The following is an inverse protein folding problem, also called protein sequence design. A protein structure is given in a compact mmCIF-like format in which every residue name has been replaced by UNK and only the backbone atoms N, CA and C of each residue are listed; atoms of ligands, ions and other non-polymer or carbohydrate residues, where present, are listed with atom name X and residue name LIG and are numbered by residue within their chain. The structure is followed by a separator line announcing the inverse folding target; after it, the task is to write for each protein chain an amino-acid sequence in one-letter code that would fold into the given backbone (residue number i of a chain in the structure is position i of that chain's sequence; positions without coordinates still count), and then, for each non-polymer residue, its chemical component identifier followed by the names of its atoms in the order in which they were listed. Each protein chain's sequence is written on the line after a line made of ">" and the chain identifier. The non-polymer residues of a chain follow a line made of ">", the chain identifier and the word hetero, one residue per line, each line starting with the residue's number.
data_IF_345724478559
#
_entry.id   IF_345724478559
#
_cell.length_a   1.000
_cell.length_b   1.000
_cell.length_c   1.000
_cell.angle_alpha   90.00
_cell.angle_beta   90.00
_cell.angle_gamma   90.00
#
_symmetry.space_group_name_H-M   'P 1'
#
loop_
_entity.id
_entity.type
_entity.pdbx_description
1 polymer ?
#
# COMPACT_ATOMS: atom_id res chain seq x y z
N UNK A 1 55.32 16.21 22.50
CA UNK A 1 54.00 16.60 23.12
C UNK A 1 52.74 16.10 22.49
N UNK A 2 52.16 15.04 23.13
CA UNK A 2 50.94 14.65 22.47
C UNK A 2 49.47 14.87 23.12
N UNK A 3 48.25 15.24 22.62
CA UNK A 3 47.08 15.26 22.63
C UNK A 3 46.62 14.97 22.80
N UNK A 4 46.09 13.56 23.64
CA UNK A 4 44.82 12.95 23.54
C UNK A 4 43.65 13.36 23.48
N UNK A 5 42.56 13.18 22.61
CA UNK A 5 40.95 13.23 22.31
C UNK A 5 40.40 12.28 23.26
N UNK A 6 39.62 13.02 24.18
CA UNK A 6 38.72 11.83 25.13
C UNK A 6 37.68 12.14 24.38
N UNK A 7 37.04 10.90 23.88
CA UNK A 7 35.53 10.24 23.08
C UNK A 7 34.82 9.72 24.53
N UNK A 8 33.74 10.33 24.74
CA UNK A 8 33.02 10.06 25.48
C UNK A 8 32.00 9.36 25.01
N UNK A 9 31.91 7.74 24.82
CA UNK A 9 31.19 7.08 24.17
C UNK A 9 30.08 6.83 25.44
N UNK A 10 28.86 6.89 25.20
CA UNK A 10 27.60 6.87 26.48
C UNK A 10 27.25 5.52 25.74
N UNK A 11 27.06 4.30 26.41
CA UNK A 11 26.96 3.52 26.41
C UNK A 11 25.56 3.13 26.55
N UNK A 12 24.81 2.53 25.93
CA UNK A 12 23.43 2.61 26.01
C UNK A 12 22.98 1.20 26.51
N UNK A 13 22.19 1.07 27.52
CA UNK A 13 21.36 0.17 27.75
C UNK A 13 21.23 -1.07 27.19
N UNK A 14 22.24 -2.18 27.05
CA UNK A 14 20.73 -3.41 26.34
C UNK A 14 19.52 -3.65 26.54
N UNK A 15 18.62 -2.82 27.11
CA UNK A 15 17.62 -3.31 27.80
C UNK A 15 16.08 -2.73 26.75
N UNK A 16 16.58 -2.20 25.68
CA UNK A 16 15.51 -1.47 24.61
C UNK A 16 14.96 -2.15 23.89
N UNK A 17 16.03 -3.65 24.04
CA UNK A 17 15.32 -4.71 21.72
C UNK A 17 14.40 -5.98 22.65
N UNK A 18 14.08 -5.75 23.77
CA UNK A 18 13.61 -6.95 23.94
C UNK A 18 11.68 -6.91 24.39
N UNK A 19 11.24 -5.48 24.11
CA UNK A 19 10.07 -5.48 24.63
C UNK A 19 9.00 -5.78 23.89
N UNK A 20 9.21 -6.49 22.01
CA UNK A 20 8.47 -6.93 21.48
C UNK A 20 7.82 -8.34 21.15
N UNK A 21 8.51 -8.99 22.32
CA UNK A 21 8.82 -10.79 22.17
C UNK A 21 7.84 -11.19 23.10
N UNK A 22 7.05 -10.78 24.06
CA UNK A 22 6.16 -11.32 24.92
C UNK A 22 4.29 -10.92 24.82
N UNK A 23 4.19 -10.90 23.69
CA UNK A 23 2.77 -10.87 23.09
C UNK A 23 2.35 -12.58 23.29
N UNK A 24 1.92 -12.94 24.77
CA UNK A 24 1.27 -14.83 24.69
C UNK A 24 0.89 -14.99 23.51
N UNK A 25 1.23 -15.84 22.26
CA UNK A 25 0.53 -16.05 21.25
C UNK A 25 -0.83 -17.04 22.02
N UNK A 26 -1.75 -16.90 21.45
CA UNK A 26 -3.34 -17.79 22.16
C UNK A 26 -2.88 -18.74 21.45
N UNK A 27 -3.88 -20.01 21.58
CA UNK A 27 -3.86 -20.98 20.99
C UNK A 27 -5.16 -20.68 19.47
N UNK A 28 -5.52 -19.54 19.63
CA UNK A 28 -5.91 -19.13 18.20
C UNK A 28 -5.58 -18.25 17.24
N UNK A 29 -3.92 -17.89 17.61
CA UNK A 29 -2.90 -17.28 16.31
C UNK A 29 -1.89 -18.37 15.90
N UNK A 30 -1.77 -19.87 16.35
CA UNK A 30 -0.85 -20.77 15.63
C UNK A 30 -1.25 -21.48 14.14
N UNK A 31 -2.97 -20.62 13.92
CA UNK A 31 -3.78 -21.44 12.50
C UNK A 31 -2.86 -20.85 11.55
N UNK A 32 -3.12 -19.51 11.78
CA UNK A 32 -2.33 -18.45 10.45
C UNK A 32 -1.62 -18.10 10.04
N UNK A 33 -0.78 -18.67 9.05
CA UNK A 33 0.49 -18.11 8.72
C UNK A 33 0.28 -16.20 7.74
N UNK A 34 1.37 -15.49 8.41
CA UNK A 34 1.58 -14.29 8.15
C UNK A 34 1.09 -14.28 6.77
N UNK A 35 -0.20 -13.20 5.65
CA UNK A 35 -0.53 -13.39 4.47
C UNK A 35 1.58 -13.01 3.27
N UNK A 36 1.59 -13.82 2.42
CA UNK A 36 2.97 -13.24 1.68
C UNK A 36 2.61 -11.79 1.29
N UNK A 37 3.76 -10.95 1.54
CA UNK A 37 3.66 -9.28 1.06
C UNK A 37 3.54 -9.64 -0.33
N UNK A 38 3.88 -8.15 -0.49
CA UNK A 38 3.49 -7.94 -2.41
C UNK A 38 4.66 -8.68 -2.60
N UNK A 39 4.95 -9.61 -3.70
CA UNK A 39 6.12 -10.22 -4.13
C UNK A 39 6.99 -8.29 -4.28
N UNK A 40 8.60 -8.85 -3.89
CA UNK A 40 8.91 -7.43 -3.51
C UNK A 40 8.65 -6.70 -5.02
N UNK A 41 9.02 -5.42 -4.93
CA UNK A 41 9.30 -4.04 -6.16
C UNK A 41 10.59 -5.00 -6.79
N UNK A 42 11.15 -5.77 -7.85
CA UNK A 42 11.74 -6.42 -7.98
C UNK A 42 12.72 -5.79 -9.10
N UNK A 43 11.54 -5.32 -10.19
CA UNK A 43 12.75 -4.78 -11.36
C UNK A 43 12.91 -3.46 -10.90
N UNK A 44 14.15 -3.45 -11.50
CA UNK A 44 15.06 -2.49 -10.87
C UNK A 44 14.71 -0.70 -11.14
N UNK A 45 14.58 -0.95 -12.56
CA UNK A 45 13.74 0.23 -13.44
C UNK A 45 12.26 0.86 -12.45
N UNK A 46 11.20 -0.09 -12.39
CA UNK A 46 10.11 0.49 -11.24
C UNK A 46 10.58 0.80 -9.95
N UNK A 47 11.94 0.34 -9.46
CA UNK A 47 12.12 0.49 -8.70
C UNK A 47 12.87 1.86 -8.08
N UNK A 48 13.33 2.18 -9.17
CA UNK A 48 13.97 3.92 -9.06
C UNK A 48 12.36 4.42 -9.62
N UNK A 49 11.11 4.51 -10.22
CA UNK A 49 10.40 5.32 -10.34
C UNK A 49 9.47 5.42 -9.21
N UNK A 50 9.71 4.42 -8.15
CA UNK A 50 9.07 3.95 -6.92
C UNK A 50 9.84 5.31 -5.98
N UNK A 51 11.36 4.95 -5.95
CA UNK A 51 12.40 6.02 -4.77
C UNK A 51 11.59 7.01 -5.15
N UNK A 52 12.03 7.49 -6.83
CA UNK A 52 12.14 8.66 -6.93
C UNK A 52 10.78 9.58 -6.84
N UNK A 53 9.89 8.90 -6.84
CA UNK A 53 8.05 9.43 -6.53
C UNK A 53 7.89 9.67 -4.60
N UNK A 54 8.68 8.78 -4.23
CA UNK A 54 8.74 8.59 -2.65
C UNK A 54 9.53 9.82 -1.73
N UNK A 55 10.81 10.23 -2.54
CA UNK A 55 11.53 10.85 -2.22
C UNK A 55 11.17 12.36 -2.95
N UNK A 56 10.58 12.43 -4.39
CA UNK A 56 9.95 14.27 -4.41
C UNK A 56 8.93 14.30 -3.50
N UNK A 57 7.49 13.59 -3.44
CA UNK A 57 6.92 13.42 -2.37
C UNK A 57 6.73 14.06 -0.82
N UNK A 58 8.30 12.89 -0.20
CA UNK A 58 8.42 13.20 0.88
C UNK A 58 9.61 15.09 1.03
N UNK A 59 9.55 15.49 0.06
CA UNK A 59 10.32 16.57 -0.35
C UNK A 59 9.00 17.89 -0.33
N UNK A 60 8.28 17.25 -1.17
CA UNK A 60 6.69 18.48 -1.35
C UNK A 60 6.47 18.44 -0.19
N UNK A 61 6.05 17.31 0.82
CA UNK A 61 5.62 17.75 2.33
C UNK A 61 6.27 18.51 2.49
N UNK A 62 7.54 18.34 3.37
CA UNK A 62 8.45 18.98 4.22
C UNK A 62 8.16 20.19 3.52
N UNK A 63 8.60 20.84 2.47
CA UNK A 63 8.07 22.06 2.02
C UNK A 63 7.41 22.65 2.28
N UNK A 64 5.75 22.00 1.97
CA UNK A 64 4.39 22.40 2.54
C UNK A 64 4.67 22.66 3.81
N UNK A 65 4.83 22.15 4.72
CA UNK A 65 4.94 22.06 5.89
C UNK A 65 5.51 23.13 6.69
N UNK A 66 6.86 23.21 6.10
CA UNK A 66 8.15 24.16 6.46
C UNK A 66 7.35 25.74 6.40
N UNK A 67 6.57 25.58 5.36
CA UNK A 67 6.07 27.42 5.11
C UNK A 67 4.72 27.29 4.79
N UNK A 68 4.11 27.46 6.04
CA UNK A 68 2.49 27.47 5.48
C UNK A 68 1.51 29.13 5.29
N UNK A 69 2.91 29.49 5.03
CA UNK A 69 1.74 31.05 4.18
C UNK A 69 2.78 30.90 3.02
N UNK A 70 3.15 29.80 2.04
CA UNK A 70 3.56 30.27 0.84
C UNK A 70 2.60 29.79 -0.08
N UNK A 71 2.69 30.63 -1.04
CA UNK A 71 1.41 30.48 -2.14
C UNK A 71 2.38 29.29 -3.13
N UNK A 72 1.07 28.17 -3.21
CA UNK A 72 1.68 27.02 -4.23
C UNK A 72 0.73 27.06 -5.24
N UNK A 73 0.88 26.42 -6.46
CA UNK A 73 -0.03 26.49 -7.95
C UNK A 73 -1.46 25.39 -7.10
N UNK A 74 -2.83 26.05 -7.35
CA UNK A 74 -4.08 25.91 -6.86
C UNK A 74 -4.11 24.33 -7.53
N UNK A 75 -4.45 23.38 -6.73
CA UNK A 75 -4.35 21.84 -6.91
C UNK A 75 -3.11 21.17 -7.41
N UNK A 76 -1.74 21.89 -6.86
CA UNK A 76 -0.79 21.24 -6.72
C UNK A 76 -0.78 20.10 -5.66
N UNK A 77 0.23 18.97 -5.84
CA UNK A 77 0.59 18.35 -4.29
C UNK A 77 0.76 19.03 -2.76
N UNK A 78 1.74 19.98 -3.60
CA UNK A 78 1.77 20.89 -2.09
C UNK A 78 0.77 21.93 -1.57
N UNK A 79 0.24 22.30 -2.80
CA UNK A 79 -0.88 23.49 -2.09
C UNK A 79 -2.14 22.19 -1.49
N UNK A 80 -2.26 21.04 -1.60
CA UNK A 80 -2.85 20.31 -0.99
C UNK A 80 -2.41 19.83 0.06
N UNK A 81 -1.52 19.21 0.04
CA UNK A 81 -0.38 18.66 1.56
C UNK A 81 -0.67 20.05 2.50
N UNK A 82 -0.19 21.55 2.33
CA UNK A 82 0.06 22.22 2.82
C UNK A 82 -1.73 22.43 3.45
N UNK A 83 -2.44 22.61 2.64
CA UNK A 83 -4.29 22.58 3.55
C UNK A 83 -4.55 21.69 4.48
N UNK A 84 -3.49 20.41 4.06
CA UNK A 84 -3.87 18.94 4.68
C UNK A 84 -2.94 19.64 6.25
N UNK A 85 -1.50 20.21 6.23
CA UNK A 85 -1.21 21.03 7.63
C UNK A 85 -1.30 21.63 8.23
N UNK A 86 -2.35 22.18 7.58
CA UNK A 86 -2.94 23.72 8.09
C UNK A 86 -4.50 23.27 9.03
N UNK A 87 -5.13 21.79 8.86
CA UNK A 87 -6.02 21.23 9.30
C UNK A 87 -5.88 20.70 10.78
N UNK A 88 -4.30 20.61 11.08
CA UNK A 88 -3.90 19.97 12.30
C UNK A 88 -4.25 20.51 13.73
N UNK A 89 -3.81 20.24 14.63
CA UNK A 89 -4.26 21.30 15.69
C UNK A 89 -3.28 22.08 15.94
N UNK A 90 -3.25 23.31 16.58
CA UNK A 90 -2.28 24.35 16.44
C UNK A 90 -0.47 24.01 16.97
N UNK A 91 -0.98 22.70 17.52
CA UNK A 91 0.12 22.59 18.70
C UNK A 91 1.34 21.18 17.56
N UNK A 92 0.60 20.02 17.07
CA UNK A 92 1.24 19.15 15.95
C UNK A 92 1.17 20.39 14.57
N UNK A 93 0.62 21.80 14.43
CA UNK A 93 0.90 22.48 13.19
C UNK A 93 2.74 22.53 13.42
N UNK A 94 2.37 23.26 14.40
CA UNK A 94 3.93 23.88 14.83
C UNK A 94 5.09 22.48 15.20
N UNK A 95 4.78 21.86 15.98
CA UNK A 95 5.80 21.10 15.75
C UNK A 95 6.36 20.27 14.31
N UNK A 96 5.16 19.86 13.69
CA UNK A 96 5.41 19.71 11.93
C UNK A 96 6.42 20.58 11.41
N UNK A 97 5.78 22.17 11.15
CA UNK A 97 6.97 22.88 10.60
C UNK A 97 8.08 23.17 11.48
N UNK A 98 8.73 22.90 12.88
CA UNK A 98 9.62 23.09 13.00
C UNK A 98 10.34 22.19 12.50
N UNK A 99 10.10 20.97 13.01
CA UNK A 99 10.87 19.36 11.75
C UNK A 99 10.70 19.58 10.81
N UNK A 100 9.95 20.24 9.82
CA UNK A 100 10.21 20.02 8.55
C UNK A 100 10.99 21.31 8.12
N UNK A 101 11.36 22.63 8.52
CA UNK A 101 12.27 23.70 8.93
C UNK A 101 13.55 23.43 9.42
N UNK A 102 13.68 22.57 10.13
CA UNK A 102 14.98 21.63 10.55
C UNK A 102 15.61 20.83 9.45
N UNK A 103 14.82 20.20 8.80
CA UNK A 103 15.25 19.36 7.92
C UNK A 103 15.36 20.07 6.24
N UNK A 104 15.03 21.25 5.97
CA UNK A 104 15.00 22.19 5.00
C UNK A 104 16.26 22.73 5.07
N UNK A 105 16.87 22.92 6.50
CA UNK A 105 17.57 23.77 7.01
C UNK A 105 19.23 22.79 7.16
N UNK A 106 18.94 21.84 7.18
CA UNK A 106 20.37 20.58 7.06
C UNK A 106 21.03 21.01 6.08
N UNK A 107 22.59 20.00 6.04
CA UNK A 107 23.09 20.44 5.19
C UNK A 107 22.51 19.22 4.28
N UNK A 108 23.29 19.39 2.58
CA UNK A 108 23.20 18.79 1.61
C UNK A 108 23.12 17.23 1.90
N UNK A 109 23.70 16.81 2.50
CA UNK A 109 24.25 15.27 2.75
C UNK A 109 23.08 14.99 3.41
N UNK A 110 22.61 15.14 5.06
CA UNK A 110 21.58 15.34 5.10
C UNK A 110 20.26 14.92 4.50
N UNK A 111 20.43 16.11 4.15
CA UNK A 111 18.88 16.21 2.78
C UNK A 111 19.16 15.10 2.12
N UNK A 112 20.03 14.75 1.32
CA UNK A 112 20.36 13.78 0.56
C UNK A 112 20.15 12.21 0.83
N UNK A 113 20.50 11.85 2.36
CA UNK A 113 20.23 11.12 2.76
C UNK A 113 18.01 10.59 3.10
N UNK A 114 18.04 11.76 3.28
CA UNK A 114 16.60 12.23 3.73
C UNK A 114 15.63 11.40 2.15
N UNK A 115 15.62 12.78 0.95
CA UNK A 115 15.38 13.10 -0.37
C UNK A 115 16.00 12.53 -1.47
N UNK A 116 17.14 11.62 -1.10
CA UNK A 116 17.88 10.95 -2.18
C UNK A 116 18.18 12.49 -2.97
N UNK A 117 18.55 12.31 -4.14
CA UNK A 117 18.70 13.34 -5.30
C UNK A 117 17.98 15.07 -5.20
N UNK A 118 17.00 14.43 -4.93
CA UNK A 118 16.09 15.85 -4.52
C UNK A 118 16.71 16.63 -3.17
N UNK A 119 17.24 15.76 -2.60
CA UNK A 119 17.73 16.95 -1.25
C UNK A 119 18.98 17.85 -1.81
N UNK A 120 19.82 17.73 -2.66
CA UNK A 120 20.74 18.87 -3.75
C UNK A 120 20.31 19.97 -4.00
N UNK A 121 18.93 19.42 -4.51
CA UNK A 121 18.27 20.69 -4.54
C UNK A 121 18.37 21.82 -3.51
N UNK A 122 18.13 23.49 -3.79
CA UNK A 122 18.22 24.38 -2.61
C UNK A 122 16.33 24.35 -2.59
N UNK A 123 16.12 24.44 -1.45
CA UNK A 123 14.97 24.24 -0.93
C UNK A 123 14.08 25.60 -1.50
N UNK A 124 14.16 26.61 -1.82
CA UNK A 124 13.39 27.69 -2.50
C UNK A 124 13.69 27.50 -4.43
N UNK A 125 14.32 26.98 -4.70
CA UNK A 125 14.34 25.91 -6.22
C UNK A 125 13.62 24.59 -6.23
N UNK A 126 13.16 23.71 -5.50
CA UNK A 126 12.36 22.82 -5.15
C UNK A 126 10.87 23.57 -5.03
N UNK A 127 10.58 24.25 -3.99
CA UNK A 127 9.69 24.98 -3.69
C UNK A 127 8.98 25.61 -4.99
N UNK A 128 9.68 26.22 -5.92
CA UNK A 128 9.09 26.30 -7.06
C UNK A 128 8.82 25.41 -8.27
N UNK A 129 9.69 24.61 -8.56
CA UNK A 129 9.40 23.41 -9.32
C UNK A 129 8.34 22.43 -9.12
N UNK A 130 7.96 22.58 -7.70
CA UNK A 130 7.53 21.43 -7.11
C UNK A 130 7.59 20.22 -7.23
N UNK A 131 6.60 19.25 -6.89
CA UNK A 131 6.63 17.67 -7.69
C UNK A 131 6.69 17.22 -9.04
N UNK A 132 5.82 18.13 -9.49
CA UNK A 132 5.42 17.75 -11.26
C UNK A 132 6.62 18.16 -11.88
N UNK A 133 7.78 19.35 -11.46
CA UNK A 133 8.66 19.86 -12.32
C UNK A 133 9.97 19.21 -11.56
N UNK A 134 10.03 18.58 -10.45
CA UNK A 134 10.97 17.78 -10.25
C UNK A 134 11.04 15.92 -10.83
N UNK A 135 9.76 15.83 -10.54
CA UNK A 135 9.74 14.39 -11.04
C UNK A 135 9.07 14.47 -12.75
N UNK A 136 10.39 14.81 -13.70
CA UNK A 136 10.15 14.67 -14.86
C UNK A 136 11.52 13.97 -15.65
N UNK A 137 12.44 14.35 -15.06
CA UNK A 137 13.52 14.07 -15.64
C UNK A 137 14.29 12.54 -14.48
N UNK A 138 13.46 11.19 -14.90
CA UNK A 138 13.86 10.48 -13.87
C UNK A 138 15.07 9.39 -14.52
N UNK A 139 15.84 8.58 -14.10
CA UNK A 139 17.35 8.23 -14.05
C UNK A 139 16.77 6.89 -14.50
N UNK A 140 16.01 6.68 -15.47
CA UNK A 140 15.61 5.31 -15.90
C UNK A 140 15.48 4.80 -17.00
N UNK A 141 16.51 3.46 -16.74
CA UNK A 141 16.53 3.04 -18.27
C UNK A 141 15.43 1.72 -18.52
N UNK A 142 14.57 3.12 -19.53
CA UNK A 142 13.14 3.14 -19.64
C UNK A 142 13.27 1.42 -20.74
N UNK A 143 14.50 1.38 -21.65
CA UNK A 143 14.41 0.55 -23.01
C UNK A 143 14.90 -1.10 -22.01
N UNK A 144 15.41 -0.82 -20.67
CA UNK A 144 15.36 -1.95 -19.84
C UNK A 144 14.13 -2.12 -19.09
N UNK A 145 13.28 -1.29 -18.93
CA UNK A 145 11.61 -1.35 -17.92
C UNK A 145 11.12 -1.93 -19.09
N UNK A 146 11.19 -1.51 -20.31
CA UNK A 146 10.40 -2.18 -21.74
C UNK A 146 10.29 -3.51 -21.89
N UNK A 147 11.93 -3.95 -22.02
CA UNK A 147 12.05 -5.64 -22.40
C UNK A 147 11.99 -5.79 -20.80
N UNK A 148 11.80 -5.85 -19.43
CA UNK A 148 11.39 -6.56 -18.94
C UNK A 148 10.23 -6.87 -18.73
N UNK A 149 9.35 -6.00 -19.07
CA UNK A 149 7.55 -6.06 -18.76
C UNK A 149 7.28 -6.69 -20.15
N UNK A 150 7.88 -6.97 -21.38
CA UNK A 150 7.71 -7.87 -22.08
C UNK A 150 7.49 -9.33 -22.08
N UNK A 151 9.01 -9.51 -21.10
CA UNK A 151 9.47 -10.72 -21.05
C UNK A 151 8.58 -11.24 -20.22
N UNK A 152 8.61 -10.64 -18.86
CA UNK A 152 7.17 -10.62 -17.74
C UNK A 152 5.85 -11.07 -18.68
N UNK A 153 5.05 -10.61 -19.72
CA UNK A 153 4.23 -10.32 -20.24
C UNK A 153 4.30 -11.78 -21.07
N UNK A 154 5.21 -12.14 -21.49
CA UNK A 154 5.48 -13.27 -22.51
C UNK A 154 5.53 -14.66 -21.64
N UNK A 155 5.83 -14.54 -20.45
CA UNK A 155 6.18 -16.13 -19.44
C UNK A 155 4.76 -15.84 -18.78
N UNK A 156 3.48 -14.61 -18.40
CA UNK A 156 2.68 -14.45 -17.89
C UNK A 156 1.46 -15.41 -19.23
N UNK A 157 1.87 -14.67 -20.62
CA UNK A 157 0.98 -15.79 -21.80
C UNK A 157 1.24 -16.84 -21.98
N UNK A 158 2.78 -17.97 -21.34
CA UNK A 158 2.58 -19.05 -21.38
C UNK A 158 2.03 -19.90 -20.56
N UNK A 159 2.25 -19.05 -19.00
CA UNK A 159 1.74 -20.01 -17.99
C UNK A 159 0.30 -20.03 -18.19
N UNK A 160 -0.72 -18.48 -18.27
CA UNK A 160 -1.64 -18.65 -18.70
C UNK A 160 -2.54 -19.98 -19.58
N UNK A 161 -1.30 -20.18 -21.18
CA UNK A 161 -1.93 -21.22 -21.65
C UNK A 161 -1.74 -22.64 -21.15
N UNK A 162 -0.59 -22.87 -20.19
CA UNK A 162 -0.76 -24.00 -19.77
C UNK A 162 -1.84 -24.18 -18.35
N UNK A 163 -1.64 -23.25 -17.86
CA UNK A 163 -3.02 -23.30 -16.76
C UNK A 163 -4.81 -24.11 -17.39
N UNK A 164 -4.55 -22.61 -18.64
CA UNK A 164 -6.29 -22.85 -19.17
C UNK A 164 -6.05 -24.16 -19.48
N UNK A 165 -4.90 -25.38 -19.90
CA UNK A 165 -4.74 -26.42 -20.56
C UNK A 165 -5.57 -27.50 -19.67
N UNK A 166 -4.88 -27.12 -18.31
CA UNK A 166 -5.09 -27.85 -17.00
C UNK A 166 -6.48 -27.64 -16.47
N UNK A 167 -6.79 -26.56 -16.86
CA UNK A 167 -8.39 -26.08 -16.53
C UNK A 167 -9.28 -26.95 -17.55
N UNK A 168 -8.90 -27.53 -18.61
CA UNK A 168 -9.81 -28.18 -19.87
C UNK A 168 -9.98 -29.08 -19.60
N UNK A 169 -9.01 -29.94 -19.60
CA UNK A 169 -8.68 -31.81 -19.07
C UNK A 169 -9.35 -31.55 -17.84
N UNK A 170 -9.30 -31.32 -16.49
CA UNK A 170 -10.06 -31.27 -15.53
C UNK A 170 -11.50 -31.30 -15.50
N UNK A 171 -11.84 -29.92 -16.34
CA UNK A 171 -13.45 -30.08 -16.50
C UNK A 171 -14.20 -31.25 -17.58
N UNK A 172 -13.11 -31.40 -18.08
CA UNK A 172 -13.19 -33.07 -19.24
C UNK A 172 -13.34 -34.31 -18.32
N UNK A 173 -12.37 -34.46 -16.98
CA UNK A 173 -12.48 -35.74 -17.05
C UNK A 173 -13.52 -35.31 -15.78
N UNK A 174 -14.14 -34.35 -15.01
CA UNK A 174 -15.01 -34.28 -14.47
C UNK A 174 -16.49 -33.98 -14.81
N UNK A 175 -16.86 -34.29 -16.44
CA UNK A 175 -17.66 -34.07 -17.48
C UNK A 175 -18.46 -33.14 -17.64
N UNK A 176 -17.37 -31.81 -16.85
CA UNK A 176 -18.20 -30.77 -16.64
C UNK A 176 -18.17 -29.82 -18.08
N UNK A 177 -18.96 -28.91 -18.88
CA UNK A 177 -19.38 -27.76 -19.99
C UNK A 177 -18.36 -26.60 -19.14
N UNK A 178 -16.86 -26.25 -19.53
CA UNK A 178 -16.16 -25.33 -19.36
C UNK A 178 -17.12 -24.10 -19.97
N UNK A 179 -17.77 -23.83 -21.08
CA UNK A 179 -18.40 -22.96 -21.86
C UNK A 179 -19.83 -22.71 -21.24
N UNK A 180 -20.27 -23.54 -20.43
CA UNK A 180 -21.71 -23.57 -19.39
C UNK A 180 -21.79 -21.86 -19.06
N UNK A 181 -22.93 -21.10 -18.83
CA UNK A 181 -23.23 -20.42 -18.79
C UNK A 181 -23.31 -19.42 -17.45
N UNK A 182 -23.03 -20.79 -16.22
CA UNK A 182 -23.21 -20.78 -14.95
C UNK A 182 -21.95 -20.36 -14.05
N UNK A 183 -20.97 -20.33 -14.97
CA UNK A 183 -19.26 -20.33 -14.82
C UNK A 183 -18.77 -18.81 -14.57
N UNK A 184 -19.50 -17.91 -14.67
CA UNK A 184 -18.86 -15.96 -15.45
C UNK A 184 -18.45 -15.68 -13.74
N UNK A 185 -17.59 -15.82 -13.73
CA UNK A 185 -16.76 -15.00 -12.60
C UNK A 185 -17.17 -13.40 -12.72
N UNK A 186 -18.14 -13.06 -11.64
CA UNK A 186 -18.35 -11.53 -11.72
C UNK A 186 -17.68 -10.65 -11.18
N UNK A 187 -16.86 -11.22 -9.80
CA UNK A 187 -16.17 -10.49 -8.79
C UNK A 187 -15.56 -10.97 -8.01
N UNK A 188 -14.74 -10.39 -7.56
CA UNK A 188 -14.00 -10.64 -6.23
C UNK A 188 -14.10 -9.87 -5.13
N UNK A 189 -13.92 -10.38 -3.90
CA UNK A 189 -14.82 -8.86 -2.64
C UNK A 189 -13.45 -9.62 -1.89
N UNK A 190 -12.68 -8.67 -0.84
CA UNK A 190 -11.73 -9.11 0.38
C UNK A 190 -13.51 -8.53 1.29
N UNK A 191 -13.27 -9.40 2.74
CA UNK A 191 -14.35 -9.35 3.36
C UNK A 191 -14.24 -9.39 4.42
N UNK A 192 -14.45 -8.72 5.71
CA UNK A 192 -13.92 -8.80 7.00
C UNK A 192 -14.68 -9.28 8.11
N UNK A 193 -14.71 -10.78 8.80
CA UNK A 193 -15.61 -10.51 9.80
C UNK A 193 -15.04 -10.45 10.91
N UNK A 194 -13.98 -9.92 11.38
CA UNK A 194 -14.18 -8.84 12.56
C UNK A 194 -13.10 -8.33 13.17
N UNK A 195 -12.74 -7.70 13.93
CA UNK A 195 -11.57 -6.64 14.05
C UNK A 195 -11.79 -7.06 15.98
N UNK A 196 -10.60 -7.22 16.35
CA UNK A 196 -10.05 -7.27 17.81
C UNK A 196 -9.40 -6.30 17.96
N UNK A 197 -9.54 -6.04 18.80
CA UNK A 197 -8.51 -4.74 20.03
C UNK A 197 -7.87 -6.04 20.60
N UNK A 198 -6.94 -5.67 20.79
CA UNK A 198 -5.48 -7.03 20.88
C UNK A 198 -5.19 -6.57 22.24
N UNK A 199 -4.29 -5.14 22.48
CA UNK A 199 -3.82 -4.22 23.26
C UNK A 199 -4.12 -2.82 22.96
N UNK A 200 -4.65 -1.91 23.79
CA UNK A 200 -4.93 -1.00 23.50
C UNK A 200 -4.35 -0.44 25.14
N UNK A 201 -3.56 0.70 25.13
CA UNK A 201 -2.55 1.34 26.00
C UNK A 201 -3.14 2.80 26.41
N UNK A 202 -4.64 3.24 25.97
CA UNK A 202 -4.71 4.03 25.95
C UNK A 202 -5.62 4.15 27.16
N UNK A 203 -6.13 5.05 27.78
CA UNK A 203 -7.28 5.17 29.49
C UNK A 203 -8.55 5.79 28.56
N UNK A 204 -8.39 5.94 27.81
CA UNK A 204 -9.54 7.26 26.75
C UNK A 204 -9.43 6.40 25.67
N UNK A 205 -10.74 5.99 25.60
CA UNK A 205 -11.00 5.38 24.34
C UNK A 205 -10.57 5.94 22.78
N UNK A 206 -9.88 5.29 22.22
CA UNK A 206 -9.45 5.64 20.56
C UNK A 206 -10.56 5.15 19.80
N UNK A 207 -10.95 6.57 18.59
CA UNK A 207 -12.29 6.15 17.10
C UNK A 207 -10.99 5.51 16.49
N UNK A 208 -11.49 4.16 15.88
CA UNK A 208 -10.20 3.82 15.25
C UNK A 208 -10.89 3.81 13.69
N UNK A 209 -10.64 4.02 13.08
CA UNK A 209 -10.84 4.60 11.47
C UNK A 209 -9.96 3.33 10.50
N UNK A 210 -10.70 2.78 9.92
CA UNK A 210 -9.94 1.43 8.62
C UNK A 210 -10.39 2.35 7.40
N UNK A 211 -9.72 2.21 6.40
CA UNK A 211 -9.70 2.74 4.93
C UNK A 211 -8.48 1.75 4.26
N UNK A 212 -8.07 2.13 2.85
CA UNK A 212 -7.84 2.24 2.43
C UNK A 212 -7.62 1.95 0.50
N UNK A 213 -6.71 1.44 0.38
CA UNK A 213 -6.77 1.36 -1.58
C UNK A 213 -6.59 -0.30 -2.11
N UNK A 214 -7.44 -0.27 -2.88
CA UNK A 214 -7.55 -1.82 -3.87
C UNK A 214 -6.63 -1.80 -5.35
N UNK A 215 -6.11 -2.65 -5.86
CA UNK A 215 -5.72 -2.41 -7.16
C UNK A 215 -6.43 -4.02 -7.71
N UNK A 216 -7.45 -3.56 -8.50
CA UNK A 216 -7.89 -4.80 -9.39
C UNK A 216 -6.60 -5.39 -10.49
N UNK A 217 -7.48 -6.09 -11.32
CA UNK A 217 -6.46 -6.67 -12.34
C UNK A 217 -6.23 -6.08 -13.47
N UNK A 218 -6.91 -4.71 -13.78
CA UNK A 218 -6.42 -3.98 -14.20
C UNK A 218 -5.26 -2.60 -14.19
N UNK A 219 -5.16 -2.70 -12.77
CA UNK A 219 -4.06 -2.13 -12.36
C UNK A 219 -4.97 -0.18 -11.94
N UNK A 220 -5.70 -0.96 -12.02
CA UNK A 220 -6.91 0.19 -11.72
C UNK A 220 -6.67 0.24 -9.91
N UNK A 221 -6.52 1.51 -9.90
CA UNK A 221 -6.27 1.75 -8.10
C UNK A 221 -7.63 2.72 -7.76
N UNK A 222 -8.58 2.05 -6.83
CA UNK A 222 -9.62 2.65 -6.25
C UNK A 222 -9.36 2.86 -4.73
N UNK A 223 -9.62 3.98 -4.78
CA UNK A 223 -9.48 4.66 -2.52
C UNK A 223 -10.61 4.16 -2.13
N UNK A 224 -10.46 3.56 -0.70
CA UNK A 224 -11.23 2.84 0.17
C UNK A 224 -11.42 3.72 0.99
N UNK A 225 -13.19 4.34 1.13
CA UNK A 225 -13.28 5.51 1.85
C UNK A 225 -12.92 5.16 3.11
N UNK A 226 -12.10 5.50 4.36
CA UNK A 226 -12.30 5.67 5.87
C UNK A 226 -13.56 5.17 6.61
N UNK A 227 -13.79 4.35 7.06
CA UNK A 227 -15.12 4.19 7.93
C UNK A 227 -14.40 4.21 9.40
N UNK A 228 -15.49 4.38 10.55
CA UNK A 228 -15.33 3.82 11.82
C UNK A 228 -14.97 2.66 11.88
N UNK A 229 -14.35 1.48 12.76
CA UNK A 229 -14.54 0.55 13.39
C UNK A 229 -15.14 0.59 14.58
N UNK A 230 -14.97 1.20 15.43
CA UNK A 230 -15.43 1.40 17.07
C UNK A 230 -15.44 2.44 17.22
N UNK A 231 -16.20 3.42 18.08
CA UNK A 231 -15.69 4.39 19.00
C UNK A 231 -15.48 3.64 20.51
N UNK A 232 -14.42 4.01 21.04
CA UNK A 232 -13.96 3.69 22.44
C UNK A 232 -13.50 2.19 22.20
N UNK A 233 -12.39 1.86 21.54
CA UNK A 233 -12.44 0.20 20.84
C UNK A 233 -11.28 -0.01 22.02
N UNK A 234 -11.41 -0.77 23.43
CA UNK A 234 -10.59 -1.34 24.10
C UNK A 234 -9.98 -3.22 24.10
N UNK A 235 -8.95 -2.57 25.04
CA UNK A 235 -8.29 -3.85 24.84
C UNK A 235 -8.99 -5.36 25.44
N UNK A 236 -8.93 -6.40 24.82
CA UNK A 236 -9.67 -7.42 24.15
C UNK A 236 -11.33 -7.14 23.51
N UNK A 237 -11.74 -6.48 23.14
CA UNK A 237 -12.73 -6.22 22.37
C UNK A 237 -12.96 -6.39 21.27
N UNK A 238 -13.94 -7.08 20.51
CA UNK A 238 -14.06 -7.53 19.52
C UNK A 238 -15.33 -7.14 18.45
N UNK A 239 -15.66 -6.06 17.21
CA UNK A 239 -16.19 -6.08 16.46
C UNK A 239 -16.58 -6.98 15.70
N UNK A 240 -17.62 -7.60 15.74
CA UNK A 240 -18.09 -8.63 14.66
C UNK A 240 -19.10 -7.81 13.90
N UNK A 241 -18.81 -8.40 12.13
CA UNK A 241 -19.76 -8.16 11.53
C UNK A 241 -19.97 -9.71 10.69
N UNK A 242 -21.49 -9.05 11.05
CA UNK A 242 -22.75 -9.43 10.59
C UNK A 242 -23.97 -9.28 9.84
N UNK A 243 -24.03 -9.60 8.17
CA UNK A 243 -23.25 -10.12 7.17
C UNK A 243 -21.64 -9.79 7.19
N UNK A 244 -20.48 -10.09 7.39
CA UNK A 244 -19.32 -9.63 6.51
C UNK A 244 -19.18 -8.10 6.31
N UNK A 245 -18.18 -7.46 6.29
CA UNK A 245 -18.07 -6.07 5.82
C UNK A 245 -17.30 -6.15 4.56
N UNK A 246 -18.01 -5.59 3.36
CA UNK A 246 -17.40 -5.93 2.12
C UNK A 246 -16.21 -4.03 2.30
N UNK A 247 -14.95 -5.12 2.44
CA UNK A 247 -13.91 -3.98 2.46
C UNK A 247 -13.54 -2.93 0.66
N UNK A 248 -13.10 -3.94 0.23
CA UNK A 248 -13.34 -4.30 -1.40
C UNK A 248 -14.12 -4.96 -2.29
N UNK A 249 -14.38 -4.33 -3.74
CA UNK A 249 -14.98 -5.08 -4.77
C UNK A 249 -14.14 -4.77 -6.36
N UNK A 250 -13.04 -6.03 -6.96
CA UNK A 250 -13.34 -5.87 -7.86
C UNK A 250 -13.79 -6.62 -9.29
N UNK A 251 -14.40 -5.99 -9.91
CA UNK A 251 -15.24 -6.17 -10.97
C UNK A 251 -14.31 -7.23 -12.06
N UNK A 252 -14.82 -8.40 -12.60
CA UNK A 252 -13.97 -9.19 -12.80
C UNK A 252 -15.37 -9.54 -14.52
N UNK A 253 -16.22 -9.26 -14.83
CA UNK A 253 -16.71 -9.18 -15.87
C UNK A 253 -16.39 -8.57 -17.21
N UNK A 254 -16.16 -9.47 -18.19
CA UNK A 254 -15.17 -9.01 -19.28
C UNK A 254 -14.02 -9.42 -19.38
N UNK A 255 -13.11 -9.62 -18.09
CA UNK A 255 -12.28 -10.23 -17.57
C UNK A 255 -11.76 -11.13 -19.03
N UNK A 256 -10.97 -11.81 -19.22
CA UNK A 256 -10.62 -12.50 -20.29
C UNK A 256 -9.87 -14.25 -19.94
N UNK A 257 -10.77 -15.04 -20.39
CA UNK A 257 -11.10 -16.27 -19.85
C UNK A 257 -9.69 -17.26 -19.13
N UNK A 258 -8.60 -16.66 -20.26
CA UNK A 258 -7.63 -17.60 -19.74
C UNK A 258 -6.43 -16.65 -19.24
N UNK A 259 -6.61 -15.73 -18.51
CA UNK A 259 -5.25 -14.86 -18.10
C UNK A 259 -5.83 -15.14 -16.13
N UNK A 260 -4.91 -14.85 -15.54
CA UNK A 260 -4.96 -14.59 -14.53
C UNK A 260 -5.60 -13.14 -13.86
N UNK A 261 -6.48 -13.03 -12.93
CA UNK A 261 -6.82 -12.49 -12.05
C UNK A 261 -6.17 -11.73 -10.86
N UNK A 262 -5.27 -10.77 -10.88
CA UNK A 262 -5.07 -10.36 -9.15
C UNK A 262 -5.47 -9.19 -8.50
N UNK A 263 -6.05 -8.98 -7.47
CA UNK A 263 -6.24 -8.20 -6.67
C UNK A 263 -5.50 -7.83 -5.56
N UNK A 264 -5.44 -6.68 -4.91
CA UNK A 264 -4.27 -6.37 -3.98
C UNK A 264 -5.25 -5.29 -3.60
N UNK A 265 -5.29 -5.51 -2.07
CA UNK A 265 -5.72 -4.30 -0.93
C UNK A 265 -4.62 -4.52 -0.22
N UNK A 266 -4.59 -2.83 -0.34
CA UNK A 266 -3.70 -2.30 0.95
C UNK A 266 -4.68 -1.58 2.58
N UNK A 267 -4.67 -1.96 3.75
CA UNK A 267 -5.47 -1.49 4.89
C UNK A 267 -4.73 -0.65 5.22
N UNK A 268 -5.31 0.39 5.28
CA UNK A 268 -4.91 1.07 6.41
C UNK A 268 -5.66 1.77 7.92
N UNK A 269 -5.16 1.47 8.84
CA UNK A 269 -5.67 2.13 10.20
C UNK A 269 -5.50 3.06 11.07
N UNK A 270 -5.73 3.84 11.88
CA UNK A 270 -5.22 5.01 12.02
C UNK A 270 -6.64 5.41 13.32
N UNK A 271 -5.89 6.46 14.18
CA UNK A 271 -7.15 6.71 15.17
C UNK A 271 -7.63 8.14 14.51
N UNK A 272 -8.82 8.68 14.95
CA UNK A 272 -9.49 9.17 14.14
C UNK A 272 -9.14 10.83 14.10
N UNK A 273 -8.47 10.90 15.27
CA UNK A 273 -7.91 12.36 15.39
C UNK A 273 -6.86 13.22 14.35
N UNK A 274 -7.05 12.96 13.40
CA UNK A 274 -6.42 12.96 12.54
C UNK A 274 -6.95 13.98 11.16
N UNK A 275 -7.97 14.48 11.91
CA UNK A 275 -8.89 15.70 10.98
C UNK A 275 -8.68 14.87 9.19
N UNK A 276 -8.33 16.95 9.06
CA UNK A 276 -8.44 16.62 7.41
C UNK A 276 -7.34 17.08 6.55
N UNK A 277 -5.98 16.50 7.36
CA UNK A 277 -4.65 15.59 6.85
C UNK A 277 -4.64 14.47 6.25
N UNK A 278 -5.33 13.70 6.87
CA UNK A 278 -5.57 12.22 5.51
C UNK A 278 -5.79 12.37 4.61
N UNK A 279 -7.01 13.38 4.18
CA UNK A 279 -7.90 13.59 3.17
C UNK A 279 -6.66 13.99 2.49
N UNK A 280 -6.13 15.27 2.79
CA UNK A 280 -5.09 15.79 2.16
C UNK A 280 -3.94 15.14 1.43
N UNK A 281 -3.74 14.40 2.13
CA UNK A 281 -2.48 13.36 2.13
C UNK A 281 -2.78 12.58 0.65
N UNK A 282 -4.07 11.64 1.05
CA UNK A 282 -5.23 11.10 0.15
C UNK A 282 -4.92 11.52 -1.17
N UNK A 283 -5.32 13.03 -1.26
CA UNK A 283 -5.49 13.63 -2.83
C UNK A 283 -4.12 14.05 -3.03
N UNK A 284 -2.94 14.56 -1.99
CA UNK A 284 -1.74 14.48 -2.94
C UNK A 284 -1.29 13.49 -3.27
N UNK A 285 -1.53 12.12 -2.96
CA UNK A 285 -1.53 10.68 -3.47
C UNK A 285 -1.88 10.32 -4.82
N UNK A 286 -2.97 10.83 -5.29
CA UNK A 286 -4.12 10.34 -6.21
C UNK A 286 -3.43 10.87 -7.41
N UNK A 287 -2.80 12.41 -6.84
CA UNK A 287 -1.83 13.41 -7.77
C UNK A 287 -0.55 12.22 -8.01
N UNK A 288 0.23 12.19 -7.29
CA UNK A 288 1.59 11.10 -7.31
C UNK A 288 1.11 9.98 -8.09
N UNK A 289 0.14 9.02 -8.07
CA UNK A 289 -0.27 7.82 -9.00
C UNK A 289 -0.17 7.98 -10.11
N UNK A 290 -0.99 9.60 -10.14
CA UNK A 290 -1.32 9.77 -11.89
C UNK A 290 -0.19 10.41 -12.46
N UNK A 291 1.06 10.73 -12.03
CA UNK A 291 2.33 10.96 -12.41
C UNK A 291 3.15 9.80 -12.68
N UNK A 292 3.03 9.15 -11.51
CA UNK A 292 4.10 8.16 -11.71
C UNK A 292 3.46 6.90 -12.89
N UNK A 293 2.24 7.07 -13.20
CA UNK A 293 1.69 6.37 -14.30
C UNK A 293 1.67 7.01 -15.68
N UNK A 294 1.30 8.36 -15.93
CA UNK A 294 1.79 9.32 -16.72
C UNK A 294 3.20 9.08 -17.08
N UNK A 295 4.16 8.30 -16.55
CA UNK A 295 5.76 8.66 -16.62
C UNK A 295 6.07 7.14 -17.37
N UNK A 296 5.47 5.91 -16.82
CA UNK A 296 5.34 4.66 -17.28
C UNK A 296 5.16 4.75 -18.60
N UNK A 297 3.49 5.04 -18.49
CA UNK A 297 2.34 5.02 -19.60
C UNK A 297 3.16 5.72 -20.88
N UNK A 298 3.77 6.98 -20.54
CA UNK A 298 4.46 7.73 -22.10
C UNK A 298 5.27 7.08 -22.47
N UNK A 299 5.96 6.30 -21.40
CA UNK A 299 7.11 5.81 -22.18
C UNK A 299 6.89 4.30 -23.05
N UNK A 300 6.41 3.50 -22.55
CA UNK A 300 6.20 1.97 -22.72
C UNK A 300 5.57 2.15 -24.15
N UNK A 301 4.33 3.49 -24.40
CA UNK A 301 3.32 3.73 -26.07
C UNK A 301 2.21 3.41 -25.23
N UNK A 302 1.13 3.11 -26.43
CA UNK A 302 -0.15 3.11 -26.47
C UNK A 302 -0.61 1.78 -27.05
N UNK A 303 0.22 0.83 -27.50
CA UNK A 303 -0.08 -0.21 -28.67
C UNK A 303 0.50 -1.15 -27.69
N UNK A 304 0.13 -2.17 -26.56
CA UNK A 304 0.12 -3.08 -25.65
C UNK A 304 -0.31 -4.20 -25.88
N UNK A 305 -0.31 -5.60 -25.89
CA UNK A 305 -0.47 -6.65 -25.96
C UNK A 305 -2.15 -6.73 -24.49
N UNK A 306 -3.17 -7.62 -24.53
CA UNK A 306 -3.74 -7.58 -23.82
C UNK A 306 -2.79 -7.94 -21.87
N UNK A 307 -1.46 -9.17 -22.52
CA UNK A 307 -0.73 -9.45 -21.28
C UNK A 307 0.04 -8.52 -21.27
N UNK A 308 0.43 -7.96 -21.76
CA UNK A 308 1.23 -6.84 -21.31
C UNK A 308 0.81 -5.29 -20.55
N UNK A 309 -0.23 -5.12 -20.70
CA UNK A 309 -1.45 -4.56 -20.24
C UNK A 309 -1.73 -4.64 -18.50
N UNK A 310 -1.53 -5.99 -18.59
CA UNK A 310 -2.26 -7.10 -17.31
C UNK A 310 -0.88 -6.82 -16.42
N UNK A 311 0.30 -6.90 -16.90
CA UNK A 311 1.94 -6.95 -16.68
C UNK A 311 2.07 -5.47 -15.96
N UNK A 312 1.78 -4.69 -17.10
CA UNK A 312 2.06 -3.39 -16.23
C UNK A 312 0.63 -2.33 -15.26
N UNK A 313 -0.13 -3.07 -15.28
CA UNK A 313 -1.29 -2.82 -14.08
C UNK A 313 -0.59 -3.49 -13.15
N UNK A 314 -0.24 -5.45 -12.95
CA UNK A 314 0.90 -5.53 -11.86
C UNK A 314 1.95 -4.94 -11.35
N UNK A 315 2.27 -4.02 -11.90
CA UNK A 315 3.63 -3.24 -11.81
C UNK A 315 3.01 -2.18 -11.08
N UNK A 316 1.98 -1.34 -11.77
CA UNK A 316 1.93 -0.29 -10.92
C UNK A 316 1.33 -0.34 -9.77
N UNK A 317 0.67 -1.85 -9.48
CA UNK A 317 0.05 -2.07 -7.96
C UNK A 317 1.32 -2.19 -7.23
N UNK A 318 2.30 -3.07 -7.56
CA UNK A 318 3.78 -3.01 -6.90
C UNK A 318 4.05 -1.71 -6.40
N UNK A 319 4.06 -0.97 -7.45
CA UNK A 319 5.18 0.59 -7.48
C UNK A 319 3.98 1.22 -6.51
N UNK A 320 2.82 1.34 -6.58
CA UNK A 320 1.89 1.77 -5.31
C UNK A 320 2.11 1.32 -4.05
N UNK A 321 2.08 0.27 -4.02
CA UNK A 321 2.21 -0.54 -2.45
C UNK A 321 3.83 -0.09 -2.03
N UNK A 322 4.77 -0.48 -2.65
CA UNK A 322 6.02 -0.24 -2.02
C UNK A 322 5.50 1.56 -1.89
N UNK A 323 5.80 2.39 -2.43
CA UNK A 323 5.03 3.60 -2.05
C UNK A 323 4.49 3.74 -1.20
N UNK A 324 3.70 3.40 -0.53
CA UNK A 324 2.33 3.37 0.37
C UNK A 324 3.04 3.23 1.11
N UNK A 325 3.60 1.84 1.42
CA UNK A 325 4.53 1.15 2.31
C UNK A 325 5.68 2.21 3.19
N UNK A 326 6.26 2.65 2.24
CA UNK A 326 7.70 3.42 2.48
C UNK A 326 7.10 5.29 3.08
N UNK A 327 6.39 5.76 2.20
CA UNK A 327 5.48 6.97 2.69
C UNK A 327 4.90 6.73 4.30
N UNK A 328 3.91 6.19 4.33
CA UNK A 328 3.60 5.98 5.23
C UNK A 328 4.38 5.60 6.28
N UNK A 329 4.90 4.97 6.40
CA UNK A 329 6.56 4.17 7.33
C UNK A 329 6.77 5.39 7.62
N UNK A 330 7.75 6.79 6.64
CA UNK A 330 7.74 7.71 7.16
C UNK A 330 7.26 9.39 7.55
N UNK A 331 6.03 8.94 6.99
CA UNK A 331 5.14 9.79 7.60
C UNK A 331 4.35 9.65 8.98
N UNK A 332 4.56 7.92 9.79
CA UNK A 332 4.55 8.12 11.21
C UNK A 332 5.75 8.26 12.02
N UNK A 333 6.75 8.65 11.11
CA UNK A 333 8.07 8.93 11.99
C UNK A 333 7.96 10.50 12.13
N UNK A 334 7.26 11.00 11.09
CA UNK A 334 7.02 12.93 10.83
C UNK A 334 5.97 13.43 11.62
N UNK A 335 5.08 12.18 11.92
CA UNK A 335 3.31 12.63 12.41
C UNK A 335 2.96 12.18 13.62
N UNK A 336 3.28 11.05 14.23
CA UNK A 336 3.22 10.43 15.56
C UNK A 336 3.39 8.85 15.63
N UNK A 337 3.31 8.54 16.91
CA UNK A 337 3.29 6.83 17.25
C UNK A 337 2.07 6.05 16.98
N UNK A 338 1.03 6.52 16.78
CA UNK A 338 -0.03 5.78 16.67
C UNK A 338 -0.75 5.87 15.12
N UNK A 339 0.27 5.82 14.12
CA UNK A 339 -0.38 5.43 13.12
C UNK A 339 0.51 3.82 12.40
N UNK A 340 -0.54 2.88 12.54
CA UNK A 340 -0.28 1.26 12.15
C UNK A 340 0.31 0.94 11.03
N UNK A 341 1.24 0.16 10.96
CA UNK A 341 1.62 -0.62 9.86
C UNK A 341 0.86 -0.79 8.92
N UNK A 342 0.87 -0.45 7.35
CA UNK A 342 -0.18 -0.85 6.31
C UNK A 342 0.34 -2.57 6.56
N UNK A 343 -0.96 -2.68 6.37
CA UNK A 343 -1.25 -4.09 6.52
C UNK A 343 -2.10 -4.44 4.36
N UNK A 344 -1.73 -5.87 4.02
CA UNK A 344 -1.73 -6.11 2.89
C UNK A 344 -2.87 -7.07 1.93
N UNK A 345 -3.76 -7.41 1.87
CA UNK A 345 -4.48 -8.62 1.27
C UNK A 345 -3.83 -8.15 -0.23
N UNK A 346 -3.75 -9.67 -0.77
CA UNK A 346 -3.87 -9.96 -2.53
C UNK A 346 -4.42 -11.56 -2.64
N UNK A 347 -5.23 -11.40 -3.48
CA UNK A 347 -5.35 -12.86 -4.28
C UNK A 347 -5.45 -13.00 -5.33
N UNK A 348 -4.95 -14.09 -6.18
CA UNK A 348 -4.61 -14.26 -7.78
C UNK A 348 -5.64 -15.26 -8.39
N UNK A 349 -6.37 -15.32 -8.96
CA UNK A 349 -7.61 -16.19 -9.63
C UNK A 349 -6.60 -16.60 -10.79
N UNK A 350 -6.41 -17.86 -10.72
CA UNK A 350 -4.87 -18.04 -11.85
C UNK A 350 -6.09 -18.08 -13.41
N UNK A 351 -7.14 -18.57 -13.47
CA UNK A 351 -8.47 -18.74 -14.86
C UNK A 351 -9.61 -18.39 -13.93
N UNK A 352 -10.20 -17.56 -14.47
CA UNK A 352 -12.01 -17.62 -14.38
C UNK A 352 -12.77 -18.80 -14.49
N UNK A 353 -12.71 -19.85 -14.29
CA UNK A 353 -13.64 -21.07 -14.04
C UNK A 353 -12.08 -22.05 -12.89
N UNK A 354 -11.30 -21.66 -12.52
CA UNK A 354 -10.56 -21.61 -11.37
C UNK A 354 -11.32 -22.27 -10.32
N UNK A 355 -12.21 -21.39 -9.57
CA UNK A 355 -12.93 -21.52 -8.68
C UNK A 355 -14.05 -22.84 -8.75
N UNK A 356 -14.36 -23.25 -10.11
CA UNK A 356 -15.35 -24.40 -10.33
C UNK A 356 -14.58 -25.82 -9.81
N UNK A 357 -13.50 -25.94 -10.28
CA UNK A 357 -12.76 -27.43 -10.43
C UNK A 357 -11.84 -27.33 -9.36
N UNK A 358 -11.06 -26.38 -8.65
CA UNK A 358 -9.90 -26.59 -8.22
C UNK A 358 -10.45 -26.34 -6.32
N UNK A 359 -11.87 -25.82 -6.32
CA UNK A 359 -12.73 -25.45 -5.29
C UNK A 359 -12.76 -26.21 -4.11
N UNK A 360 -12.45 -27.44 -4.20
CA UNK A 360 -12.88 -28.37 -3.34
C UNK A 360 -11.60 -28.70 -2.36
N UNK A 361 -10.40 -28.72 -2.80
CA UNK A 361 -9.16 -29.54 -2.14
C UNK A 361 -7.95 -28.61 -2.00
N UNK A 362 -7.56 -27.91 -3.12
CA UNK A 362 -6.03 -27.16 -3.03
C UNK A 362 -6.07 -25.81 -3.06
N UNK A 363 -7.11 -25.60 -3.65
CA UNK A 363 -7.04 -23.66 -3.21
C UNK A 363 -7.39 -23.39 -1.85
N UNK A 364 -8.44 -24.03 -1.22
CA UNK A 364 -8.32 -23.73 0.34
C UNK A 364 -10.13 -22.57 0.07
N UNK A 365 -10.62 -22.60 -1.42
CA UNK A 365 -12.17 -22.37 -1.56
C UNK A 365 -13.14 -23.29 -0.18
N UNK A 366 -14.08 -22.29 0.14
CA UNK A 366 -15.47 -23.22 1.00
C UNK A 366 -16.53 -22.45 0.33
N UNK A 367 -17.37 -22.86 -0.38
CA UNK A 367 -18.75 -21.77 -0.59
C UNK A 367 -18.66 -20.80 -1.04
N UNK A 368 -17.51 -20.54 -2.25
CA UNK A 368 -17.39 -19.59 -2.81
C UNK A 368 -16.41 -18.27 -2.12
N UNK A 369 -15.70 -18.31 -1.24
CA UNK A 369 -15.01 -17.85 -0.18
C UNK A 369 -13.84 -18.96 0.18
N UNK A 370 -12.24 -17.78 0.60
CA UNK A 370 -11.29 -18.66 1.35
C UNK A 370 -11.09 -18.97 2.61
N UNK A 371 -10.76 -19.14 3.10
CA UNK A 371 -10.27 -19.82 4.68
C UNK A 371 -9.84 -17.98 5.00
N UNK A 372 -10.72 -18.09 6.30
CA UNK A 372 -10.11 -16.82 6.77
C UNK A 372 -8.61 -17.09 7.31
N UNK A 373 -8.15 -15.37 7.16
CA UNK A 373 -6.80 -15.27 7.59
C UNK A 373 -6.93 -13.52 8.80
N UNK A 374 -6.04 -13.79 9.23
CA UNK A 374 -6.08 -12.81 10.29
C UNK A 374 -4.97 -12.17 9.76
N UNK A 375 -5.12 -10.67 9.71
CA UNK A 375 -3.96 -9.54 9.50
C UNK A 375 -3.86 -8.74 10.70
N UNK A 376 -2.70 -8.23 10.95
CA UNK A 376 -2.21 -7.92 12.54
C UNK A 376 -1.51 -6.00 11.87
N UNK A 377 -2.70 -5.00 12.36
CA UNK A 377 -1.37 -3.87 12.31
C UNK A 377 -1.14 -3.58 14.23
N UNK A 378 -0.34 -3.11 13.87
CA UNK A 378 0.56 -2.84 15.19
C UNK A 378 1.61 -1.76 15.20
N UNK A 379 1.26 -0.85 16.25
CA UNK A 379 1.85 0.37 16.44
C UNK A 379 2.72 0.22 17.99
N UNK A 380 3.45 1.32 18.41
CA UNK A 380 4.52 0.95 19.45
C UNK A 380 4.06 0.54 20.52
N UNK A 381 2.86 0.36 21.38
CA UNK A 381 2.22 -0.32 22.23
C UNK A 381 0.63 -0.83 21.56
N UNK A 382 0.36 -0.62 20.76
CA UNK A 382 -1.37 -0.92 20.39
C UNK A 382 -0.77 -1.79 19.57
N UNK A 383 -2.21 -2.35 19.33
CA UNK A 383 -2.04 -4.00 18.36
C UNK A 383 -3.83 -4.19 17.92
N UNK A 384 -4.03 -4.38 16.75
CA UNK A 384 -5.48 -5.07 16.38
C UNK A 384 -5.45 -6.13 15.16
N UNK A 385 -5.98 -7.25 15.61
CA UNK A 385 -6.05 -8.28 15.02
C UNK A 385 -7.26 -8.52 13.83
N UNK A 386 -7.66 -8.03 12.39
CA UNK A 386 -8.64 -8.03 11.92
C UNK A 386 -8.91 -9.90 11.17
N UNK A 387 -10.08 -10.34 10.95
CA UNK A 387 -10.02 -11.27 10.57
C UNK A 387 -11.09 -11.28 9.03
N UNK A 388 -10.05 -11.97 7.89
CA UNK A 388 -10.33 -11.45 6.66
C UNK A 388 -10.73 -12.69 5.46
N UNK A 389 -11.57 -12.67 4.43
CA UNK A 389 -11.72 -13.69 4.06
C UNK A 389 -11.94 -13.01 2.36
N UNK A 390 -11.59 -13.55 1.09
CA UNK A 390 -11.83 -13.59 -0.29
C UNK A 390 -13.02 -13.83 -0.49
N UNK A 391 -14.27 -13.45 -1.18
CA UNK A 391 -15.55 -13.86 -1.43
C UNK A 391 -15.41 -13.71 -3.01
N UNK A 392 -15.67 -15.16 -3.85
CA UNK A 392 -15.75 -15.07 -5.18
C UNK A 392 -17.66 -14.75 -5.67
N UNK A 393 -17.76 -13.69 -6.41
CA UNK A 393 -19.28 -13.92 -7.14
C UNK A 393 -18.82 -14.14 -8.33
N UNK A 394 -20.14 -15.26 -8.39
CA UNK A 394 -20.29 -16.24 -10.15
C UNK A 394 -21.46 -15.60 -10.37
#
# INVERSE_FOLDING_TARGET
>A
MAVAAAMTATLVSPGAVQAVADTAVTAEDADHPIAEGPGDLRDPQALIIAQEADQAFRLSLTTAAANPDQVFPAGSIESILQAGVRSLPAERQERTRRGAQSLLAADVDTRVAEFGRYGRLDPAAYARLGFEGAFRDLPVDWAALRRSLQAEADRVQAESATTTRHALDVAAAEGVDPTAANSTLKGLSLQISSIKAVNSNEYFGDEIRLGGSTVDHKGVTKKIAPFTVMNDFDSGEIKVYQPSLTFSYANLIGHEASAPATVCDVLLMADADYGGFADAVNAAWEKVQAQVLGAIEGFIGTALSVYLSKVLAGLLGKVIAWLVGKLLGWLIKLFMDDVFTPAKACMTIPHRYAHMYDNNKLAGWDNLRTSTKSIWFTASSTSYRMNVHWKVHV
#
